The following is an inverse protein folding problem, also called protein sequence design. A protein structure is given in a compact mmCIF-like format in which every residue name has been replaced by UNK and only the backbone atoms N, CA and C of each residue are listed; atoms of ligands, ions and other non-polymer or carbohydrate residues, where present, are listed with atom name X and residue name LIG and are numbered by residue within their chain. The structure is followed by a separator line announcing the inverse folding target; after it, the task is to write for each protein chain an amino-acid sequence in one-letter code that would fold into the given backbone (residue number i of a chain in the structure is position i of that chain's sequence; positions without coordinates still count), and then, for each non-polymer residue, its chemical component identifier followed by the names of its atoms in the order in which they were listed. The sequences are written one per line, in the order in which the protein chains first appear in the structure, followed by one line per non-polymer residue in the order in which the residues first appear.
data_IF_084394615190
#
_entry.id   IF_084394615190
#
_cell.length_a   1.000
_cell.length_b   1.000
_cell.length_c   1.000
_cell.angle_alpha   90.00
_cell.angle_beta   90.00
_cell.angle_gamma   90.00
#
_symmetry.space_group_name_H-M   'P 1'
#
loop_
_entity.id
_entity.type
_entity.pdbx_description
1 polymer ?
#
# COMPACT_ATOMS: atom_id res chain seq x y z
N UNK A 1 23.96 12.33 53.33
CA UNK A 1 24.67 11.45 52.75
C UNK A 1 23.75 10.01 53.05
N UNK A 2 22.82 8.91 52.75
CA UNK A 2 23.17 8.87 51.37
C UNK A 2 21.50 8.61 50.42
N UNK A 3 21.06 9.32 49.64
CA UNK A 3 20.99 9.10 48.27
C UNK A 3 20.82 8.08 47.30
N UNK A 4 19.41 8.28 46.88
CA UNK A 4 18.82 7.58 45.63
C UNK A 4 18.13 6.50 45.86
N UNK A 5 16.93 6.49 46.12
CA UNK A 5 15.98 5.30 45.64
C UNK A 5 15.30 5.49 44.73
N UNK A 6 16.19 5.20 43.18
CA UNK A 6 15.39 5.77 42.33
C UNK A 6 14.05 4.78 41.92
N UNK A 7 13.32 5.72 42.01
CA UNK A 7 12.04 4.56 41.04
C UNK A 7 12.23 4.40 39.70
N UNK A 8 12.67 3.04 39.34
CA UNK A 8 12.80 2.64 38.51
C UNK A 8 11.25 2.52 37.44
N UNK A 9 11.07 2.95 36.63
CA UNK A 9 9.54 3.15 35.74
C UNK A 9 9.74 1.13 35.35
N UNK A 10 8.74 1.24 35.75
CA UNK A 10 8.37 -0.33 35.11
C UNK A 10 8.50 -0.88 33.48
N UNK A 11 9.59 -1.69 32.85
CA UNK A 11 9.57 -1.74 31.47
C UNK A 11 8.94 -2.47 31.50
N UNK A 12 7.52 -2.09 31.53
CA UNK A 12 6.38 -3.36 30.99
C UNK A 12 5.65 -2.57 29.66
N UNK A 13 6.16 -0.87 29.69
CA UNK A 13 5.67 -0.11 28.62
C UNK A 13 6.43 -0.40 27.03
N UNK A 14 7.33 -0.95 27.59
CA UNK A 14 8.70 -1.17 26.28
C UNK A 14 7.52 -2.02 24.78
N UNK A 15 6.41 -2.82 25.59
CA UNK A 15 5.74 -4.12 24.77
C UNK A 15 4.74 -3.25 23.94
N UNK A 16 4.13 -2.32 23.79
CA UNK A 16 3.45 -2.48 22.58
C UNK A 16 3.53 -1.14 21.89
N UNK A 17 5.02 -0.97 21.30
CA UNK A 17 5.01 -0.04 19.50
C UNK A 17 4.64 -1.66 18.50
N UNK A 18 4.64 -2.68 18.88
CA UNK A 18 4.26 -3.76 17.58
C UNK A 18 2.65 -2.97 17.20
N UNK A 19 2.81 -2.34 16.04
CA UNK A 19 2.07 -2.43 15.09
C UNK A 19 1.54 -4.07 14.55
N UNK A 20 0.27 -3.77 15.22
CA UNK A 20 -0.27 -5.57 14.98
C UNK A 20 -0.21 -5.98 13.63
N UNK A 21 0.37 -7.16 13.64
CA UNK A 21 0.68 -7.61 11.86
C UNK A 21 -0.53 -7.70 11.49
N UNK A 22 -1.35 -8.26 11.64
CA UNK A 22 -2.68 -8.02 10.95
C UNK A 22 -3.57 -6.97 10.64
N UNK A 23 -2.57 -6.16 11.63
CA UNK A 23 -3.45 -4.78 10.73
C UNK A 23 -2.84 -4.20 10.06
N UNK A 24 -1.23 -4.54 10.04
CA UNK A 24 -0.61 -3.99 8.90
C UNK A 24 -1.08 -4.82 7.45
N UNK A 25 -1.06 -5.83 7.37
CA UNK A 25 -1.48 -6.68 6.17
C UNK A 25 -2.64 -6.10 5.68
N UNK A 26 -3.76 -5.84 6.64
CA UNK A 26 -5.41 -5.30 6.35
C UNK A 26 -5.13 -3.78 5.52
N UNK A 27 -4.23 -3.07 6.12
CA UNK A 27 -3.72 -2.20 5.31
C UNK A 27 -3.26 -1.91 4.01
N UNK A 28 -1.86 -2.92 4.22
CA UNK A 28 -1.21 -3.17 2.71
C UNK A 28 -2.94 -4.13 1.69
N UNK A 29 -3.39 -4.79 2.29
CA UNK A 29 -4.66 -4.82 1.25
C UNK A 29 -5.54 -3.92 0.99
N UNK A 30 -5.52 -3.13 1.15
CA UNK A 30 -6.55 -1.89 1.03
C UNK A 30 -5.76 -1.30 0.26
N UNK A 31 -4.22 -0.62 0.58
CA UNK A 31 -3.33 -0.03 -0.94
C UNK A 31 -3.56 -1.13 -1.92
N UNK A 32 -3.50 -2.48 -1.86
CA UNK A 32 -3.87 -3.13 -3.07
C UNK A 32 -4.62 -2.90 -4.07
N UNK A 33 -6.03 -3.26 -3.37
CA UNK A 33 -7.65 -2.72 -3.21
C UNK A 33 -7.73 -1.34 -4.36
N UNK A 34 -6.66 -0.45 -3.71
CA UNK A 34 -6.85 0.89 -3.98
C UNK A 34 -6.11 1.35 -5.53
N UNK A 35 -5.47 0.46 -5.75
CA UNK A 35 -4.55 0.73 -6.75
C UNK A 35 -5.07 0.21 -7.95
N UNK A 36 -5.56 -1.39 -7.83
CA UNK A 36 -6.25 -1.86 -8.89
C UNK A 36 -7.43 -1.57 -9.24
N UNK A 37 -8.54 -0.48 -8.29
CA UNK A 37 -9.42 0.35 -8.91
C UNK A 37 -8.85 2.07 -9.62
N UNK A 38 -7.13 2.10 -8.94
CA UNK A 38 -7.44 2.97 -9.95
C UNK A 38 -6.63 2.60 -11.68
N UNK A 39 -6.02 1.64 -11.62
CA UNK A 39 -5.64 0.92 -12.76
C UNK A 39 -6.81 0.53 -14.11
N UNK A 40 -8.23 -0.05 -13.07
CA UNK A 40 -9.45 -0.27 -14.16
C UNK A 40 -9.47 1.39 -14.31
N UNK A 41 -9.99 2.32 -13.51
CA UNK A 41 -10.26 3.91 -14.10
C UNK A 41 -9.64 4.11 -15.20
N UNK A 42 -8.43 4.10 -14.79
CA UNK A 42 -7.24 4.70 -16.42
C UNK A 42 -7.28 4.04 -17.45
N UNK A 43 -7.71 2.07 -17.30
CA UNK A 43 -8.23 1.44 -18.38
C UNK A 43 -9.76 1.72 -18.95
N UNK A 44 -10.56 2.21 -18.49
CA UNK A 44 -11.65 2.39 -18.93
C UNK A 44 -11.42 4.03 -19.13
N UNK A 45 -10.88 4.75 -18.86
CA UNK A 45 -10.53 6.26 -19.70
C UNK A 45 -9.99 5.38 -21.27
N UNK A 46 -8.91 5.08 -21.15
CA UNK A 46 -8.09 4.44 -22.12
C UNK A 46 -9.09 3.93 -23.12
N UNK A 47 -9.95 2.97 -22.88
CA UNK A 47 -10.93 2.26 -23.85
C UNK A 47 -12.32 3.24 -24.18
N UNK A 48 -12.54 4.39 -24.03
CA UNK A 48 -12.96 5.14 -24.17
C UNK A 48 -12.52 6.13 -25.60
N UNK A 49 -11.53 5.99 -25.70
CA UNK A 49 -10.83 6.66 -27.20
C UNK A 49 -11.03 5.68 -28.20
N UNK A 50 -11.34 4.06 -28.13
CA UNK A 50 -11.13 2.74 -28.90
C UNK A 50 -12.80 3.01 -29.30
N UNK A 51 -13.55 3.38 -28.55
CA UNK A 51 -14.99 3.09 -29.02
C UNK A 51 -15.86 3.98 -29.65
N UNK A 52 -15.17 5.10 -29.78
CA UNK A 52 -15.70 6.06 -30.86
C UNK A 52 -14.83 6.22 -32.39
N UNK A 53 -15.61 5.51 -32.77
CA UNK A 53 -14.70 5.04 -34.85
C UNK A 53 -13.11 5.38 -34.24
N UNK A 54 -12.42 4.78 -33.27
CA UNK A 54 -10.89 4.79 -33.41
C UNK A 54 -10.21 6.52 -33.55
N UNK A 55 -10.66 7.32 -33.70
CA UNK A 55 -10.78 8.45 -34.05
C UNK A 55 -9.59 9.48 -33.50
N UNK A 56 -9.74 8.95 -31.71
CA UNK A 56 -9.14 9.83 -30.97
C UNK A 56 -8.19 8.73 -30.31
N UNK A 57 -7.09 9.59 -30.70
CA UNK A 57 -5.70 8.89 -29.54
C UNK A 57 -5.70 9.58 -27.92
N UNK A 58 -5.63 8.67 -27.31
CA UNK A 58 -5.40 8.78 -25.88
C UNK A 58 -4.38 9.72 -25.46
N UNK A 59 -4.65 10.58 -24.74
CA UNK A 59 -3.37 11.82 -24.36
C UNK A 59 -2.62 11.16 -23.57
N UNK A 60 -1.25 11.75 -23.98
CA UNK A 60 0.18 11.35 -23.06
C UNK A 60 -0.16 11.29 -21.45
N UNK A 61 -1.05 12.23 -20.81
CA UNK A 61 -1.24 12.39 -19.71
C UNK A 61 -2.09 10.97 -19.04
N UNK A 62 -3.38 10.59 -20.35
CA UNK A 62 -4.07 9.37 -19.89
C UNK A 62 -2.67 8.36 -19.73
N UNK A 63 -1.98 7.65 -20.41
CA UNK A 63 -1.32 7.08 -21.28
C UNK A 63 -0.09 7.23 -19.63
N UNK A 64 -0.02 7.70 -18.81
CA UNK A 64 1.31 8.02 -18.02
C UNK A 64 0.39 8.13 -16.86
N UNK A 65 -0.59 8.47 -16.95
CA UNK A 65 -1.83 7.83 -15.30
C UNK A 65 -1.96 6.48 -15.23
N UNK A 66 -2.00 5.61 -16.76
CA UNK A 66 -2.21 4.08 -16.46
C UNK A 66 -0.92 3.34 -16.32
N UNK A 67 0.30 4.13 -16.73
CA UNK A 67 1.68 3.67 -16.40
C UNK A 67 1.77 3.93 -14.84
N UNK A 68 1.30 4.92 -14.25
CA UNK A 68 1.72 5.12 -12.59
C UNK A 68 0.63 4.27 -12.09
N UNK A 69 -0.73 4.16 -12.20
CA UNK A 69 -1.48 3.45 -11.79
C UNK A 69 -0.62 1.80 -11.46
N UNK A 70 -0.21 1.10 -12.68
CA UNK A 70 0.36 -0.02 -13.03
C UNK A 70 1.69 -0.05 -12.16
N UNK A 71 2.15 0.64 -11.67
CA UNK A 71 3.55 0.97 -10.78
C UNK A 71 2.84 0.90 -9.26
N UNK A 72 2.01 1.45 -9.30
CA UNK A 72 1.22 1.30 -7.77
C UNK A 72 0.92 0.05 -7.75
N UNK A 73 0.25 0.03 -8.22
CA UNK A 73 -0.62 -1.83 -8.07
C UNK A 73 0.79 -2.60 -7.89
N UNK A 74 1.94 -3.16 -8.49
CA UNK A 74 2.71 -3.55 -8.54
C UNK A 74 3.68 -3.28 -7.42
N UNK A 75 3.90 -1.78 -6.65
CA UNK A 75 4.69 -1.62 -5.55
C UNK A 75 3.80 -2.08 -3.96
N UNK A 76 2.19 -2.18 -3.99
CA UNK A 76 1.86 -2.34 -3.21
C UNK A 76 1.41 -4.07 -2.58
N UNK A 77 1.62 -4.65 -4.03
CA UNK A 77 1.44 -6.09 -4.10
C UNK A 77 2.72 -6.59 -3.59
N UNK A 78 3.35 -6.15 -3.83
CA UNK A 78 5.46 -6.38 -3.44
C UNK A 78 5.16 -6.18 -1.99
N UNK A 79 4.71 -4.94 -1.58
CA UNK A 79 4.87 -4.65 -0.10
C UNK A 79 4.17 -5.59 1.06
N UNK A 80 2.24 -6.00 -0.23
CA UNK A 80 1.99 -6.95 0.83
C UNK A 80 2.68 -8.39 0.87
N UNK A 81 3.27 -8.96 -0.21
CA UNK A 81 3.96 -9.71 -0.44
C UNK A 81 5.06 -9.98 1.11
N UNK A 82 5.74 -8.86 0.84
CA UNK A 82 6.64 -9.05 1.81
C UNK A 82 6.61 -9.50 3.40
N UNK A 83 5.02 -8.91 3.82
CA UNK A 83 4.23 -9.06 5.09
C UNK A 83 3.79 -10.16 5.29
N UNK A 84 3.38 -10.98 4.23
CA UNK A 84 2.95 -12.24 4.34
C UNK A 84 3.79 -13.37 4.60
N UNK A 85 5.28 -13.13 3.78
CA UNK A 85 6.48 -13.92 3.67
C UNK A 85 6.78 -13.33 5.48
N UNK A 86 7.02 -12.08 5.57
CA UNK A 86 7.56 -12.20 6.95
C UNK A 86 6.63 -13.06 8.66
N UNK A 87 5.19 -13.18 7.86
CA UNK A 87 4.03 -13.63 8.96
C UNK A 87 4.23 -15.10 8.70
N UNK A 88 4.56 -15.70 7.72
CA UNK A 88 4.98 -17.02 8.05
C UNK A 88 6.25 -17.24 8.65
N UNK A 89 7.26 -16.94 8.96
CA UNK A 89 8.22 -17.00 9.80
C UNK A 89 7.93 -17.06 11.40
N UNK A 90 6.99 -16.68 12.13
CA UNK A 90 6.14 -16.46 13.40
C UNK A 90 5.62 -17.58 13.64
#
# INVERSE_FOLDING_TARGET
MVMDKLAMPTRKDEAMGAKNPRSAEAFALERVASAAREVQAASTALQAHFADDGARQPSMLELARFAAAMQELKDAREAFDLLIVRGADQ
#
